data_IF_438810208093
#
_entry.id   IF_438810208093
#
_cell.length_a   1.000
_cell.length_b   1.000
_cell.length_c   1.000
_cell.angle_alpha   90.00
_cell.angle_beta   90.00
_cell.angle_gamma   90.00
#
_symmetry.space_group_name_H-M   'P 1'
#
loop_
_entity.id
_entity.type
_entity.pdbx_description
1 polymer ?
#
# COMPACT_ATOMS: atom_id res chain seq x y z
N UNK A 1 16.06 -9.55 -0.19
CA UNK A 1 15.49 -9.51 0.94
C UNK A 1 13.77 -9.23 0.08
N UNK A 2 12.57 -9.57 0.33
CA UNK A 2 11.32 -9.13 -0.20
C UNK A 2 11.05 -7.99 0.38
N UNK A 3 10.64 -7.60 -0.32
CA UNK A 3 9.86 -5.76 0.24
C UNK A 3 9.14 -6.06 1.04
N UNK A 4 8.02 -7.22 1.22
CA UNK A 4 7.60 -7.63 2.48
C UNK A 4 7.63 -7.16 3.83
N UNK A 5 9.53 -7.89 3.89
CA UNK A 5 10.30 -8.03 5.53
C UNK A 5 10.16 -6.27 5.94
N UNK A 6 10.63 -5.44 4.83
CA UNK A 6 10.55 -4.13 5.03
C UNK A 6 10.17 -3.56 5.90
N UNK A 7 8.74 -3.68 6.17
CA UNK A 7 8.18 -3.15 7.47
C UNK A 7 8.89 -3.96 8.76
N UNK A 8 8.99 -4.85 8.40
CA UNK A 8 9.95 -5.64 10.08
C UNK A 8 10.99 -4.54 10.41
N UNK A 9 11.79 -4.10 9.11
CA UNK A 9 12.93 -3.25 9.25
C UNK A 9 12.83 -2.07 9.56
N UNK A 10 11.81 -1.57 9.11
CA UNK A 10 11.26 -0.37 9.95
C UNK A 10 11.14 0.33 11.35
N UNK A 11 9.69 -1.10 11.65
CA UNK A 11 9.42 -1.48 13.06
C UNK A 11 10.83 -1.93 13.93
N UNK A 12 12.09 -2.65 13.38
CA UNK A 12 12.81 -2.45 14.22
C UNK A 12 13.83 -1.54 14.47
N UNK A 13 13.95 -0.94 13.51
CA UNK A 13 14.76 0.51 13.59
C UNK A 13 14.20 1.23 14.44
N UNK A 14 13.03 1.49 14.06
CA UNK A 14 12.09 2.75 15.11
C UNK A 14 11.50 2.21 16.42
N UNK A 15 11.45 0.68 17.05
CA UNK A 15 11.43 0.08 17.64
C UNK A 15 9.34 0.66 18.24
N UNK A 16 8.96 0.66 16.87
CA UNK A 16 7.63 1.23 16.84
C UNK A 16 6.94 0.63 15.84
N UNK A 17 5.14 0.07 15.84
CA UNK A 17 4.73 -0.78 14.74
C UNK A 17 4.17 0.29 14.26
N UNK A 18 4.00 -0.16 12.48
CA UNK A 18 4.12 0.97 11.66
C UNK A 18 2.13 1.57 12.26
N UNK A 19 1.46 0.42 12.59
CA UNK A 19 -0.14 0.55 12.48
C UNK A 19 0.09 2.18 13.49
N UNK A 20 1.00 2.34 14.90
CA UNK A 20 0.96 3.43 15.60
C UNK A 20 1.69 4.55 15.59
N UNK A 21 2.46 4.47 14.31
CA UNK A 21 3.19 5.46 14.00
C UNK A 21 1.96 6.11 12.90
N UNK A 22 1.29 5.34 11.81
CA UNK A 22 -0.43 5.90 11.50
C UNK A 22 -1.12 6.31 11.76
N UNK A 23 -1.62 5.95 13.47
CA UNK A 23 -2.54 6.19 14.05
C UNK A 23 -3.07 7.70 15.09
N UNK A 24 -1.05 8.05 15.29
CA UNK A 24 -0.61 8.87 15.74
C UNK A 24 -0.53 10.35 14.88
N UNK A 25 -1.27 10.12 13.10
CA UNK A 25 -0.38 10.69 12.22
C UNK A 25 1.03 11.54 12.30
N UNK A 26 2.23 10.23 12.69
CA UNK A 26 3.45 10.76 12.42
C UNK A 26 4.29 9.96 10.93
N UNK A 27 2.89 8.94 9.70
CA UNK A 27 3.46 8.50 9.08
C UNK A 27 2.64 9.61 7.40
N UNK A 28 2.75 10.06 6.67
CA UNK A 28 2.38 10.77 5.25
C UNK A 28 3.41 9.60 4.13
N UNK A 29 1.66 9.31 3.36
CA UNK A 29 1.91 8.61 2.36
C UNK A 29 1.87 9.40 0.98
N UNK A 30 2.75 9.53 -0.13
CA UNK A 30 3.22 10.49 -1.21
C UNK A 30 3.26 9.35 -1.88
N UNK A 31 2.36 9.62 -2.99
CA UNK A 31 3.07 9.37 -4.79
C UNK A 31 3.37 10.15 -5.04
N UNK A 32 4.15 10.83 -4.89
CA UNK A 32 4.75 11.97 -5.69
C UNK A 32 6.29 11.93 -4.93
N UNK A 33 7.58 11.71 -5.28
CA UNK A 33 8.49 11.76 -5.06
C UNK A 33 9.09 12.72 -4.75
N UNK A 34 8.73 14.01 -5.49
CA UNK A 34 8.92 15.40 -5.29
C UNK A 34 8.47 16.14 -4.00
N UNK A 35 7.75 15.69 -3.92
CA UNK A 35 6.79 15.58 -2.39
C UNK A 35 7.61 15.37 -1.25
N UNK A 36 7.71 13.43 -1.24
CA UNK A 36 8.70 12.91 -0.02
C UNK A 36 9.96 13.47 -0.29
N UNK A 37 10.84 14.34 -1.14
CA UNK A 37 11.85 15.21 -1.38
C UNK A 37 12.13 16.93 -0.17
N UNK A 38 10.40 17.18 -0.35
CA UNK A 38 10.04 18.40 0.30
C UNK A 38 10.43 18.04 1.82
N UNK A 39 9.45 17.10 2.17
CA UNK A 39 9.55 17.00 3.40
C UNK A 39 10.74 16.00 4.29
N UNK A 40 11.80 15.35 3.21
CA UNK A 40 13.18 14.93 3.82
C UNK A 40 14.00 16.58 4.08
N UNK A 41 13.74 17.15 3.12
CA UNK A 41 14.25 18.51 3.47
C UNK A 41 13.81 19.28 4.66
N UNK A 42 12.74 18.84 5.35
CA UNK A 42 12.22 19.42 6.76
C UNK A 42 12.64 18.59 7.94
N UNK A 43 13.83 17.80 7.67
CA UNK A 43 13.89 16.78 8.63
C UNK A 43 13.52 15.37 8.52
N UNK A 44 12.10 15.19 7.68
CA UNK A 44 11.83 13.89 7.61
C UNK A 44 12.60 12.89 7.09
N UNK A 45 12.08 11.66 7.57
CA UNK A 45 12.68 10.11 6.88
C UNK A 45 11.71 10.08 5.66
N UNK A 46 12.78 9.65 4.90
CA UNK A 46 11.61 9.26 3.26
C UNK A 46 11.85 7.98 2.64
N UNK A 47 10.75 7.16 2.44
CA UNK A 47 11.11 5.56 2.30
C UNK A 47 10.61 5.60 0.44
N UNK A 48 11.07 5.10 -0.52
CA UNK A 48 10.64 5.52 -1.53
C UNK A 48 10.64 3.12 -1.99
N UNK A 49 9.48 3.27 -2.14
CA UNK A 49 9.46 1.84 -2.78
C UNK A 49 9.68 1.69 -4.72
N UNK A 50 10.45 0.52 -4.55
CA UNK A 50 10.54 0.33 -5.95
C UNK A 50 9.46 -0.39 -6.48
N UNK A 51 9.02 0.12 -7.89
CA UNK A 51 7.72 -0.56 -8.94
C UNK A 51 8.01 -1.96 -8.71
N UNK A 52 6.60 -2.96 -7.94
CA UNK A 52 6.15 -3.66 -8.34
C UNK A 52 5.63 -4.66 -9.07
N UNK A 53 5.79 -5.54 -9.39
CA UNK A 53 5.23 -6.12 -10.49
C UNK A 53 3.91 -7.48 -9.83
N UNK A 54 3.17 -7.21 -10.86
CA UNK A 54 1.80 -8.20 -10.14
C UNK A 54 2.69 -9.58 -10.05
N UNK A 55 3.75 -9.95 -10.74
CA UNK A 55 3.74 -11.69 -10.36
C UNK A 55 4.24 -11.65 -8.77
N UNK A 56 4.83 -10.18 -8.81
CA UNK A 56 5.61 -10.05 -6.80
C UNK A 56 3.84 -10.24 -6.20
N UNK A 57 3.35 -9.49 -6.46
CA UNK A 57 1.80 -9.66 -5.76
C UNK A 57 1.35 -11.20 -5.83
N UNK A 58 1.34 -11.56 -6.61
CA UNK A 58 0.76 -12.83 -6.20
C UNK A 58 1.56 -14.04 -5.60
N UNK A 59 3.33 -14.01 -5.82
CA UNK A 59 3.63 -15.02 -5.03
C UNK A 59 3.65 -14.18 -3.53
N UNK A 60 3.46 -13.40 -3.08
CA UNK A 60 3.43 -12.66 -1.51
C UNK A 60 1.69 -12.86 -1.17
N UNK A 61 0.97 -12.91 -2.10
CA UNK A 61 -0.55 -13.51 -1.77
C UNK A 61 -0.73 -14.73 -1.62
N UNK A 62 0.11 -16.02 -2.46
CA UNK A 62 0.33 -17.02 -1.97
C UNK A 62 0.89 -17.72 -1.06
N UNK A 63 1.80 -16.58 -0.73
CA UNK A 63 2.70 -17.12 1.02
C UNK A 63 1.82 -16.68 2.29
N UNK A 64 0.64 -16.46 1.66
CA UNK A 64 -0.25 -15.84 3.09
C UNK A 64 0.28 -14.83 3.95
N UNK A 65 1.26 -14.07 3.19
CA UNK A 65 2.33 -12.35 3.87
C UNK A 65 1.25 -11.50 3.27
N UNK A 66 1.87 -10.62 3.78
CA UNK A 66 1.02 -8.67 3.43
C UNK A 66 2.27 -8.09 3.17
N UNK A 67 1.91 -7.23 2.13
CA UNK A 67 2.97 -5.53 1.61
C UNK A 67 2.54 -4.77 2.76
N UNK A 68 3.96 -3.33 2.21
CA UNK A 68 3.78 -2.72 3.43
C UNK A 68 2.64 -2.11 2.99
N UNK A 69 1.26 -1.33 4.02
CA UNK A 69 0.47 -0.20 3.29
C UNK A 69 0.96 0.69 2.18
N UNK A 70 0.46 0.64 1.52
CA UNK A 70 0.38 1.72 0.35
C UNK A 70 1.67 1.76 -0.61
N UNK A 71 2.11 0.58 -0.45
CA UNK A 71 3.39 0.64 -1.38
C UNK A 71 3.05 0.18 -2.40
N UNK A 72 1.81 -0.40 -3.20
CA UNK A 72 1.29 -0.89 -4.15
C UNK A 72 0.52 0.24 -5.24
N UNK A 73 0.98 0.83 -6.21
CA UNK A 73 0.23 1.98 -7.14
C UNK A 73 -0.24 1.06 -8.20
N UNK A 74 -1.54 0.74 -8.27
CA UNK A 74 -2.64 0.18 -9.15
C UNK A 74 -2.48 1.17 -10.43
N UNK A 75 -1.82 1.74 -11.42
CA UNK A 75 -2.23 2.58 -12.82
C UNK A 75 -2.25 1.98 -14.05
N UNK A 76 -3.17 2.66 -14.64
CA UNK A 76 -4.44 3.32 -14.84
C UNK A 76 -5.12 2.99 -13.32
N UNK A 77 -5.33 3.66 -13.10
CA UNK A 77 -6.53 3.30 -11.68
C UNK A 77 -7.72 3.20 -12.57
N UNK A 78 -8.47 1.48 -11.89
CA UNK A 78 -9.61 1.10 -12.97
C UNK A 78 -10.81 2.56 -13.12
N UNK A 79 -10.76 2.80 -13.94
CA UNK A 79 -11.68 4.27 -14.57
C UNK A 79 -13.35 3.36 -14.49
N UNK A 80 -13.02 2.08 -14.73
CA UNK A 80 -14.32 1.67 -15.30
C UNK A 80 -15.05 0.36 -13.93
N UNK A 81 -16.06 0.44 -13.45
CA UNK A 81 -17.50 -0.54 -13.01
C UNK A 81 -16.86 -0.32 -11.63
N UNK A 82 -17.78 0.12 -10.50
CA UNK A 82 -18.05 -0.76 -9.21
C UNK A 82 -18.78 -2.05 -9.96
N UNK A 83 -18.32 -2.79 -9.98
CA UNK A 83 -19.31 -4.30 -10.06
C UNK A 83 -19.31 -4.78 -8.76
N UNK A 84 -20.33 -4.48 -8.19
CA UNK A 84 -20.96 -5.11 -6.95
C UNK A 84 -21.65 -6.49 -7.00
N UNK A 85 -21.38 -7.33 -6.85
CA UNK A 85 -21.98 -8.96 -7.08
C UNK A 85 -22.50 -9.00 -5.58
N UNK A 86 -23.83 -9.30 -6.23
CA UNK A 86 -24.71 -9.82 -4.39
C UNK A 86 -23.98 -11.25 -4.22
N UNK A 87 -23.17 -11.59 -3.01
CA UNK A 87 -23.20 -12.58 -2.63
C UNK A 87 -24.46 -13.42 -1.81
N UNK A 88 -25.38 -13.24 -2.87
CA UNK A 88 -27.16 -14.19 -1.94
C UNK A 88 -27.23 -14.95 -3.14
N UNK A 89 -26.40 -15.18 -4.33
CA UNK A 89 -27.15 -15.94 -5.28
C UNK A 89 -28.26 -15.82 -6.37
N UNK A 90 -28.59 -14.15 -6.03
CA UNK A 90 -29.66 -13.52 -6.69
C UNK A 90 -29.32 -12.75 -7.71
N UNK A 91 -30.06 -12.43 -9.18
CA UNK A 91 -29.22 -11.90 -9.73
C UNK A 91 -29.79 -10.06 -9.77
N UNK A 92 -28.97 -9.51 -9.83
CA UNK A 92 -28.88 -7.77 -9.54
C UNK A 92 -29.30 -7.14 -11.27
N UNK A 93 -30.67 -6.83 -10.30
CA UNK A 93 -31.37 -6.14 -11.84
C UNK A 93 -30.95 -4.70 -11.83
N UNK A 94 -29.71 -4.06 -12.13
CA UNK A 94 -29.45 -2.82 -12.22
C UNK A 94 -29.91 -2.17 -13.76
N UNK A 95 -30.87 -1.37 -13.53
CA UNK A 95 -31.12 -0.49 -14.49
C UNK A 95 -30.72 0.43 -14.27
N UNK A 96 -29.89 1.25 -15.50
CA UNK A 96 -29.21 2.54 -15.45
C UNK A 96 -30.15 3.64 -16.02
#
# INVERSE_FOLDING_TARGET
MPLYNFLQILEDIFKIKEEVLRKKGKVKFVSDTRDLIIEAQKGAIGVIFPSISPQILKKVAQAKKLMPHKCTYFYPKNLTGLILNEISGRDLNISF
#
